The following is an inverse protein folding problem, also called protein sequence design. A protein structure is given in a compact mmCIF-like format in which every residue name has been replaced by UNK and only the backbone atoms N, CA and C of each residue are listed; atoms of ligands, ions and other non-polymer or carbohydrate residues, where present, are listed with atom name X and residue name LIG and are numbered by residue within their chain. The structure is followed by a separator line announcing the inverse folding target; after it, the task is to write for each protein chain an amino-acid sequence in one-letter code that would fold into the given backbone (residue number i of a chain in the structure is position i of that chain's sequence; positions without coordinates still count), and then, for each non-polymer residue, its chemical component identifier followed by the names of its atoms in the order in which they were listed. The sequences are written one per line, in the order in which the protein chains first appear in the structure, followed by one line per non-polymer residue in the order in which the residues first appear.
data_IF_734869272789
#
_entry.id   IF_734869272789
#
_cell.length_a   1.000
_cell.length_b   1.000
_cell.length_c   1.000
_cell.angle_alpha   90.00
_cell.angle_beta   90.00
_cell.angle_gamma   90.00
#
_symmetry.space_group_name_H-M   'P 1'
#
loop_
_entity.id
_entity.type
_entity.pdbx_description
1 polymer ?
#
# COMPACT_ATOMS: atom_id res chain seq x y z
N UNK A 1 -0.24 -17.42 7.82
CA UNK A 1 -1.52 -16.46 8.51
C UNK A 1 -0.60 -15.33 8.75
N UNK A 2 -0.57 -14.21 7.53
CA UNK A 2 0.16 -12.86 8.26
C UNK A 2 -0.93 -11.53 8.58
N UNK A 3 -0.56 -10.61 9.35
CA UNK A 3 -1.43 -9.48 8.90
C UNK A 3 -0.66 -8.40 9.40
N UNK A 4 -0.81 -7.11 8.86
CA UNK A 4 0.01 -5.92 9.19
C UNK A 4 -0.40 -4.57 9.67
N UNK A 5 0.07 -4.27 10.10
CA UNK A 5 -0.28 -2.71 10.95
C UNK A 5 0.68 -1.47 10.34
N UNK A 6 -0.21 -0.64 9.89
CA UNK A 6 0.70 0.48 9.93
C UNK A 6 0.69 1.22 11.13
N UNK A 7 1.89 2.36 11.28
CA UNK A 7 2.51 2.77 12.23
C UNK A 7 1.93 4.43 12.28
N UNK A 8 2.19 5.16 13.07
CA UNK A 8 2.35 6.62 13.27
C UNK A 8 3.55 7.20 12.80
N UNK A 9 4.61 6.45 13.11
CA UNK A 9 6.07 6.90 12.71
C UNK A 9 6.41 6.46 11.10
N UNK A 10 5.69 5.45 10.34
CA UNK A 10 5.85 5.50 9.00
C UNK A 10 6.14 4.19 8.57
N UNK A 11 5.91 3.45 9.76
CA UNK A 11 6.59 1.90 9.90
C UNK A 11 5.19 1.09 9.78
N UNK A 12 5.79 0.19 8.84
CA UNK A 12 4.64 -1.09 8.69
C UNK A 12 5.05 -2.77 9.43
N UNK A 13 4.62 -3.26 10.33
CA UNK A 13 4.80 -4.01 11.07
C UNK A 13 3.86 -5.28 10.67
N UNK A 14 4.42 -6.32 10.23
CA UNK A 14 3.85 -7.42 10.25
C UNK A 14 4.21 -8.84 10.82
N UNK A 15 2.94 -9.51 11.40
CA UNK A 15 2.54 -10.03 12.52
C UNK A 15 2.42 -11.41 11.92
N UNK A 16 3.07 -12.82 12.42
CA UNK A 16 2.70 -14.51 12.35
C UNK A 16 1.11 -14.41 13.06
N UNK A 17 0.33 -14.53 12.38
CA UNK A 17 -0.94 -14.75 13.36
C UNK A 17 -1.36 -15.96 14.39
N UNK A 18 -0.10 -16.44 14.13
CA UNK A 18 -0.53 -18.33 15.58
C UNK A 18 0.50 -17.90 15.95
N UNK A 19 1.17 -16.96 15.94
CA UNK A 19 2.45 -17.13 17.00
C UNK A 19 2.21 -15.14 17.86
N UNK A 20 1.43 -14.96 17.57
CA UNK A 20 1.32 -13.30 17.55
C UNK A 20 2.58 -12.41 17.66
N UNK A 21 3.75 -12.93 16.86
CA UNK A 21 5.10 -12.40 17.03
C UNK A 21 5.20 -11.26 15.72
N UNK A 22 5.95 -10.37 15.81
CA UNK A 22 6.84 -9.52 14.80
C UNK A 22 7.47 -10.99 14.06
N UNK A 23 7.22 -10.91 12.45
CA UNK A 23 7.71 -11.12 11.84
C UNK A 23 8.92 -10.93 10.94
N UNK A 24 8.26 -9.25 10.59
CA UNK A 24 8.93 -8.35 9.95
C UNK A 24 8.45 -6.60 9.97
N UNK A 25 9.64 -5.85 9.93
CA UNK A 25 9.41 -4.58 9.98
C UNK A 25 9.42 -3.94 8.74
N UNK A 26 8.71 -3.20 7.91
CA UNK A 26 9.23 -2.41 7.18
C UNK A 26 9.44 -1.07 7.39
N UNK A 27 10.46 0.03 6.65
CA UNK A 27 10.76 0.95 6.93
C UNK A 27 11.35 1.43 5.86
N UNK A 28 11.39 2.96 5.84
CA UNK A 28 11.98 3.60 4.93
C UNK A 28 10.89 3.87 3.57
N UNK A 29 9.78 3.43 3.30
CA UNK A 29 8.81 3.65 2.75
C UNK A 29 7.52 5.04 2.72
N UNK A 30 7.46 5.24 4.14
CA UNK A 30 6.76 6.81 4.50
C UNK A 30 7.22 7.70 5.75
N UNK A 31 7.21 8.68 5.17
CA UNK A 31 7.43 9.77 6.52
C UNK A 31 6.33 10.50 6.75
N UNK A 32 5.01 9.49 7.31
CA UNK A 32 4.20 10.24 7.13
C UNK A 32 3.01 8.80 8.31
N UNK A 33 2.27 8.66 8.70
CA UNK A 33 1.34 8.15 9.40
C UNK A 33 0.42 7.01 7.93
N UNK A 34 0.75 5.96 8.05
CA UNK A 34 0.63 4.96 7.77
C UNK A 34 -0.92 4.60 8.31
N UNK A 35 -2.14 4.86 6.80
CA UNK A 35 -3.45 4.89 7.18
C UNK A 35 -4.08 4.10 6.93
N UNK A 36 -3.08 3.30 5.73
CA UNK A 36 -4.05 1.77 5.26
C UNK A 36 -3.06 0.62 4.60
N UNK A 37 -3.13 -0.68 4.90
CA UNK A 37 -2.20 -1.59 4.97
C UNK A 37 -2.85 -2.76 3.74
N UNK A 38 -2.41 -3.15 2.77
CA UNK A 38 -3.04 -4.21 1.96
C UNK A 38 -2.39 -5.36 1.45
N UNK A 39 -2.49 -7.00 1.66
CA UNK A 39 -1.55 -7.74 0.88
C UNK A 39 -2.61 -8.21 -0.31
N UNK A 40 -1.34 -8.43 -1.10
CA UNK A 40 -1.74 -8.81 -2.71
C UNK A 40 -2.28 -9.99 -2.76
N UNK A 41 -3.96 -10.78 -3.59
CA UNK A 41 -3.91 -11.48 -3.78
C UNK A 41 -3.13 -12.80 -3.44
N UNK A 42 -2.00 -12.83 -3.36
CA UNK A 42 -0.72 -14.15 -3.27
C UNK A 42 -0.34 -14.07 -2.35
N UNK A 43 -0.69 -12.87 -1.20
CA UNK A 43 0.24 -12.53 0.05
C UNK A 43 1.40 -12.51 -0.18
N UNK A 44 2.09 -12.44 -0.92
CA UNK A 44 3.87 -12.49 -1.42
C UNK A 44 4.18 -10.65 -1.21
N UNK A 45 3.31 -10.05 -1.45
CA UNK A 45 3.63 -9.18 -1.57
C UNK A 45 2.39 -7.67 -0.62
N UNK A 46 2.56 -6.51 -0.66
CA UNK A 46 2.08 -5.48 0.16
C UNK A 46 1.91 -4.15 -0.73
N UNK A 47 0.75 -3.29 -0.23
CA UNK A 47 0.68 -1.65 -0.50
C UNK A 47 0.02 -1.32 0.27
N UNK A 48 0.77 -0.18 0.98
CA UNK A 48 0.49 0.50 1.95
C UNK A 48 0.18 2.50 1.45
N UNK A 49 -0.37 3.22 2.34
CA UNK A 49 -0.87 4.38 1.88
C UNK A 49 -0.02 5.38 3.42
N UNK A 50 0.24 6.49 3.07
CA UNK A 50 0.55 7.24 3.87
C UNK A 50 -0.16 8.76 3.31
N UNK A 51 -0.38 9.82 4.34
CA UNK A 51 -0.83 11.26 3.52
C UNK A 51 -0.49 11.68 2.08
N UNK A 52 0.38 11.34 1.45
CA UNK A 52 0.50 11.55 -0.42
C UNK A 52 2.09 10.53 -0.70
N UNK A 53 2.24 9.39 0.37
CA UNK A 53 3.26 8.22 -0.43
C UNK A 53 2.50 6.80 -0.35
N UNK A 54 2.75 6.01 -1.49
CA UNK A 54 2.16 4.69 -1.81
C UNK A 54 3.42 4.30 -1.88
N UNK A 55 4.00 3.34 -1.24
CA UNK A 55 4.85 1.89 -1.16
C UNK A 55 4.30 0.46 -1.56
N UNK A 56 5.33 -0.31 -2.55
CA UNK A 56 4.76 -1.49 -2.60
C UNK A 56 5.59 -2.08 -1.76
N UNK A 57 5.69 -3.29 -1.16
CA UNK A 57 6.45 -4.31 -0.24
C UNK A 57 6.15 -5.74 -1.13
N UNK A 58 7.68 -6.03 -1.22
CA UNK A 58 7.96 -7.17 -1.57
C UNK A 58 8.10 -7.90 0.03
N UNK A 59 7.94 -9.34 0.52
CA UNK A 59 7.76 -10.14 1.84
C UNK A 59 9.22 -10.65 1.63
N UNK A 60 10.04 -10.47 0.47
CA UNK A 60 11.54 -11.38 0.84
C UNK A 60 12.38 -9.93 0.58
N UNK A 61 11.81 -8.92 1.15
CA UNK A 61 13.21 -7.89 1.58
C UNK A 61 13.27 -7.02 0.74
N UNK A 62 12.83 -6.52 -0.86
CA UNK A 62 13.06 -6.01 -1.16
C UNK A 62 11.92 -4.39 -1.00
N UNK A 63 12.19 -3.64 -1.20
CA UNK A 63 11.11 -2.13 -1.27
C UNK A 63 10.92 -2.03 -2.41
N UNK A 64 10.04 -1.64 -3.35
CA UNK A 64 9.41 -1.05 -4.48
C UNK A 64 9.29 0.17 -3.91
N UNK A 65 9.27 1.06 -3.86
CA UNK A 65 8.53 2.60 -3.68
C UNK A 65 7.88 2.61 -5.04
N UNK A 66 6.77 3.03 -5.27
CA UNK A 66 6.26 3.32 -6.55
C UNK A 66 5.73 4.42 -6.07
N UNK A 67 5.85 6.14 -6.52
CA UNK A 67 5.23 7.32 -6.74
C UNK A 67 3.88 6.95 -7.52
N UNK A 68 3.06 7.20 -7.07
CA UNK A 68 1.51 7.50 -8.37
C UNK A 68 2.03 9.34 -8.54
N UNK A 69 2.05 8.95 -10.18
CA UNK A 69 2.38 10.11 -10.69
C UNK A 69 0.73 10.60 -10.47
N UNK A 70 0.58 12.44 -10.40
CA UNK A 70 -0.55 12.78 -10.58
C UNK A 70 -1.19 12.52 -9.04
N UNK A 71 -0.74 11.85 -8.04
CA UNK A 71 -0.89 11.89 -6.39
C UNK A 71 -1.18 13.25 -6.31
N UNK A 72 -1.92 14.30 -5.24
CA UNK A 72 -1.73 15.26 -4.69
C UNK A 72 -1.47 15.43 -3.75
N UNK A 73 -1.04 16.60 -3.51
CA UNK A 73 -0.19 16.84 -2.31
C UNK A 73 -1.17 16.68 -1.33
N UNK A 74 -2.44 16.23 -1.05
CA UNK A 74 -3.44 16.18 0.15
C UNK A 74 -3.41 15.58 0.55
N UNK A 75 -4.46 14.78 1.60
CA UNK A 75 -4.54 13.61 2.23
C UNK A 75 -5.68 12.88 1.51
N UNK A 76 -5.28 11.21 1.55
CA UNK A 76 -6.15 10.74 0.17
C UNK A 76 -7.06 10.02 1.41
N UNK A 77 -8.19 10.61 1.63
CA UNK A 77 -8.77 10.35 2.98
C UNK A 77 -10.06 9.36 2.98
N UNK A 78 -10.23 9.01 1.90
CA UNK A 78 -10.92 7.32 1.13
C UNK A 78 -10.20 6.80 0.23
N UNK A 79 -9.05 6.53 0.44
CA UNK A 79 -8.59 5.29 -0.17
C UNK A 79 -8.94 4.35 0.24
N UNK A 80 -9.54 3.29 -0.81
CA UNK A 80 -10.35 2.35 -0.62
C UNK A 80 -9.25 0.90 -1.97
N UNK A 81 -8.86 -0.12 -1.04
CA UNK A 81 -8.05 -0.94 -1.63
C UNK A 81 -9.22 -2.26 -1.79
N UNK A 82 -9.05 -2.51 -3.22
CA UNK A 82 -9.85 -3.82 -4.17
C UNK A 82 -9.01 -4.81 -3.89
N UNK A 83 -9.09 -5.80 -3.89
CA UNK A 83 -7.75 -6.99 -4.37
C UNK A 83 -8.06 -7.15 -5.87
N UNK A 84 -7.38 -6.84 -6.64
CA UNK A 84 -7.16 -7.64 -7.57
C UNK A 84 -6.75 -8.85 -8.12
N UNK A 85 -6.82 -9.36 -9.02
CA UNK A 85 -6.26 -10.66 -9.88
C UNK A 85 -4.89 -10.51 -9.98
N UNK A 86 -4.19 -11.59 -10.05
CA UNK A 86 -2.55 -11.37 -10.40
C UNK A 86 -1.54 -10.57 -10.43
N UNK A 87 -1.51 -10.40 -9.34
CA UNK A 87 -0.21 -9.65 -8.40
C UNK A 87 -0.81 -8.08 -9.07
N UNK A 88 -2.57 -7.77 -8.94
CA UNK A 88 -2.86 -6.56 -8.98
C UNK A 88 -3.61 -5.77 -7.76
N UNK A 89 -3.52 -4.69 -6.96
CA UNK A 89 -4.18 -4.11 -6.36
C UNK A 89 -4.97 -2.88 -6.58
N UNK A 90 -6.28 -2.53 -7.12
CA UNK A 90 -6.79 -1.65 -7.12
C UNK A 90 -7.15 -0.76 -5.95
N UNK A 91 -6.43 0.67 -5.90
CA UNK A 91 -6.93 2.18 -5.53
C UNK A 91 -7.68 3.02 -6.01
N UNK A 92 -9.37 3.25 -5.40
CA UNK A 92 -9.66 3.81 -5.36
C UNK A 92 -9.38 5.22 -4.40
N UNK A 93 -9.44 5.94 -5.10
CA UNK A 93 -9.61 7.79 -4.34
C UNK A 93 -10.92 8.42 -5.15
N UNK A 94 -11.27 9.17 -4.12
CA UNK A 94 -12.43 10.25 -4.21
C UNK A 94 -11.15 11.60 -4.25
N UNK A 95 -11.53 12.45 -5.30
CA UNK A 95 -10.87 13.84 -5.01
C UNK A 95 -11.57 14.94 -5.47
N UNK A 96 -11.85 15.83 -5.08
CA UNK A 96 -12.63 16.77 -5.62
C UNK A 96 -13.66 16.57 -6.65
N UNK A 97 -14.90 15.68 -5.87
CA UNK A 97 -15.79 15.29 -6.93
C UNK A 97 -15.73 14.43 -7.92
N UNK A 98 -14.62 13.57 -8.26
CA UNK A 98 -13.98 13.20 -9.23
C UNK A 98 -13.81 11.88 -8.57
N UNK A 99 -13.80 10.24 -8.68
CA UNK A 99 -14.08 9.03 -8.49
C UNK A 99 -12.05 8.47 -9.40
N UNK A 100 -11.64 8.26 -8.60
CA UNK A 100 -9.99 8.05 -9.68
C UNK A 100 -9.97 6.34 -9.64
N UNK A 101 -9.49 5.36 -10.30
CA UNK A 101 -8.77 4.46 -9.85
C UNK A 101 -7.73 4.10 -10.21
N UNK A 102 -6.60 3.79 -9.53
CA UNK A 102 -5.42 3.08 -9.54
C UNK A 102 -5.22 1.84 -10.07
N UNK A 103 -4.42 1.15 -10.90
CA UNK A 103 -4.62 -0.49 -10.95
C UNK A 103 -2.72 -0.14 -10.78
N UNK A 104 -2.31 -0.66 -9.38
CA UNK A 104 -0.99 -0.93 -8.85
C UNK A 104 -1.12 -2.53 -9.56
N UNK A 105 0.15 -2.94 -10.75
CA UNK A 105 0.74 -3.96 -10.19
C UNK A 105 1.98 -4.13 -9.39
N UNK A 106 2.04 -5.00 -8.54
CA UNK A 106 2.97 -4.98 -7.15
C UNK A 106 4.46 -5.66 -7.81
N UNK A 107 4.59 -6.08 -9.00
CA UNK A 107 5.98 -6.35 -9.74
C UNK A 107 5.97 -4.88 -10.61
N UNK A 108 5.74 -4.05 -11.01
CA UNK A 108 5.51 -2.56 -11.57
C UNK A 108 5.92 -1.65 -10.57
N UNK A 109 6.93 -0.42 -10.83
CA UNK A 109 7.04 0.06 -10.42
C UNK A 109 6.14 2.07 -10.64
N UNK A 110 4.94 1.04 -11.03
CA UNK A 110 3.88 2.37 -11.88
C UNK A 110 2.34 1.99 -11.65
N UNK A 111 1.92 3.04 -11.18
CA UNK A 111 0.61 2.53 -11.16
C UNK A 111 -0.31 3.75 -12.20
N UNK A 112 -1.39 3.13 -13.40
CA UNK A 112 -2.29 3.39 -13.95
C UNK A 112 -3.73 3.88 -13.49
N UNK A 113 -3.42 5.42 -13.98
CA UNK A 113 -5.06 5.68 -13.63
C UNK A 113 -6.03 5.63 -14.59
N UNK A 114 -7.41 5.45 -14.03
CA UNK A 114 -8.28 5.04 -14.91
C UNK A 114 -9.43 5.99 -14.49
N UNK A 115 -9.67 6.50 -15.49
CA UNK A 115 -10.47 7.62 -15.47
C UNK A 115 -12.40 7.31 -15.82
#
# INVERSE_FOLDING_TARGET
DYYAVGRHDGRIEIYDKRTNQIKKILVNGHNAPVHQVRFNALGNQLVSVSRNETAIWSLDGTLASVRLEGSPLEPLDNAQFIPGHDDQILLQTSFAQQMRLYVIHTGSTRAFVHN
#
